data_IF_608290644799
#
_entry.id   IF_608290644799
#
_cell.length_a   1.000
_cell.length_b   1.000
_cell.length_c   1.000
_cell.angle_alpha   90.00
_cell.angle_beta   90.00
_cell.angle_gamma   90.00
#
_symmetry.space_group_name_H-M   'P 1'
#
loop_
_entity.id
_entity.type
_entity.pdbx_description
1 polymer ?
#
# COMPACT_ATOMS: atom_id res chain seq x y z
N UNK A 1 55.98 11.46 -15.09
CA UNK A 1 55.86 12.52 -13.90
C UNK A 1 55.33 11.60 -13.14
N UNK A 2 56.20 11.66 -11.71
CA UNK A 2 57.47 12.77 -11.55
C UNK A 2 57.87 12.58 -9.82
N UNK A 3 59.20 12.18 -9.33
CA UNK A 3 59.91 12.57 -8.59
C UNK A 3 59.70 12.75 -7.02
N UNK A 4 60.10 12.42 -6.30
CA UNK A 4 61.07 12.04 -5.50
C UNK A 4 61.49 11.43 -4.18
N UNK A 5 62.38 10.51 -3.94
CA UNK A 5 63.81 10.73 -2.86
C UNK A 5 63.00 11.32 -2.05
N UNK A 6 63.93 11.10 -0.39
CA UNK A 6 64.69 10.15 -0.13
C UNK A 6 64.93 10.42 1.42
N UNK A 7 65.96 9.44 2.12
CA UNK A 7 66.54 9.43 3.23
C UNK A 7 66.34 10.05 5.10
N UNK A 8 66.15 9.13 5.53
CA UNK A 8 66.75 9.19 6.28
C UNK A 8 67.16 8.11 7.48
N UNK A 9 68.53 7.76 7.58
CA UNK A 9 69.26 6.20 8.42
C UNK A 9 69.86 7.42 9.79
N UNK A 10 70.07 6.23 10.72
CA UNK A 10 71.16 6.17 11.48
C UNK A 10 70.60 7.16 12.97
N UNK A 11 70.43 6.88 14.09
CA UNK A 11 71.08 6.69 15.38
C UNK A 11 71.05 5.71 16.44
N UNK A 12 71.83 4.95 16.21
CA UNK A 12 71.89 4.41 17.23
C UNK A 12 73.07 4.44 18.47
N UNK A 13 73.16 5.25 19.61
CA UNK A 13 74.11 4.95 21.01
C UNK A 13 73.82 5.17 21.96
N UNK A 14 74.30 4.69 22.87
CA UNK A 14 74.09 5.31 24.47
C UNK A 14 73.52 5.03 25.33
N UNK A 15 73.39 4.08 25.94
CA UNK A 15 73.42 3.75 27.86
C UNK A 15 72.22 3.48 28.79
N UNK A 16 72.20 2.99 29.95
CA UNK A 16 73.01 1.95 30.04
C UNK A 16 72.50 0.95 30.81
N UNK A 17 73.11 -0.17 31.04
CA UNK A 17 73.15 -1.65 31.52
C UNK A 17 73.25 -1.22 32.96
N UNK A 18 71.85 -1.22 33.46
CA UNK A 18 71.40 -1.23 34.82
C UNK A 18 71.22 -2.36 35.38
N UNK A 19 72.26 -2.97 35.87
CA UNK A 19 72.38 -4.20 36.84
C UNK A 19 71.96 -3.56 37.95
N UNK A 20 70.89 -3.87 38.48
CA UNK A 20 70.72 -4.20 39.87
C UNK A 20 69.19 -5.05 40.02
N UNK A 21 69.73 -5.86 41.51
CA UNK A 21 68.80 -6.28 42.19
C UNK A 21 67.87 -7.19 41.73
N UNK A 22 68.80 -8.55 41.32
CA UNK A 22 67.57 -10.08 42.14
C UNK A 22 67.31 -9.02 43.52
N UNK A 23 65.68 -9.03 43.59
CA UNK A 23 64.99 -9.01 44.51
C UNK A 23 64.46 -10.50 45.04
N UNK A 24 64.58 -10.76 46.24
CA UNK A 24 64.63 -11.89 46.90
C UNK A 24 63.15 -12.28 46.85
N UNK A 25 62.38 -13.04 46.55
CA UNK A 25 61.83 -14.13 47.22
C UNK A 25 60.96 -13.74 48.64
N UNK A 26 60.32 -12.99 49.02
CA UNK A 26 59.41 -13.04 49.94
C UNK A 26 58.16 -13.90 49.59
N UNK A 27 58.64 -15.31 49.98
CA UNK A 27 57.75 -16.25 51.13
C UNK A 27 56.64 -15.55 50.64
N UNK A 28 55.48 -15.78 50.11
CA UNK A 28 54.13 -15.65 50.05
C UNK A 28 53.59 -17.05 50.97
N UNK A 29 53.45 -16.42 52.78
CA UNK A 29 53.37 -17.11 53.64
C UNK A 29 51.39 -17.50 52.78
N UNK A 30 51.32 -19.14 52.98
CA UNK A 30 49.97 -19.44 52.24
C UNK A 30 49.06 -18.66 53.77
N UNK A 31 48.38 -17.81 53.06
CA UNK A 31 47.10 -17.20 53.76
C UNK A 31 46.25 -18.55 54.25
N UNK A 32 46.36 -18.86 54.73
CA UNK A 32 45.44 -19.92 55.71
C UNK A 32 43.46 -18.87 55.63
N UNK A 33 43.69 -18.73 54.51
CA UNK A 33 42.63 -17.63 53.88
C UNK A 33 41.04 -18.36 54.29
N UNK A 34 40.36 -18.26 55.40
CA UNK A 34 38.92 -18.81 55.20
C UNK A 34 37.81 -18.65 53.92
N UNK A 35 37.85 -19.78 53.35
CA UNK A 35 37.19 -20.06 52.30
C UNK A 35 35.86 -19.12 51.86
N UNK A 36 35.81 -17.84 52.15
CA UNK A 36 34.97 -17.21 51.81
C UNK A 36 34.96 -16.93 50.49
N UNK A 37 33.94 -17.57 49.72
CA UNK A 37 33.49 -16.84 48.27
C UNK A 37 33.02 -15.58 48.76
N UNK A 38 33.74 -14.68 47.90
CA UNK A 38 33.10 -13.09 47.09
C UNK A 38 31.91 -12.92 46.62
N UNK A 39 31.06 -12.28 46.94
CA UNK A 39 29.40 -12.09 46.00
C UNK A 39 29.95 -11.63 44.43
N UNK A 40 29.21 -12.56 43.91
CA UNK A 40 28.75 -12.63 42.74
C UNK A 40 28.30 -10.82 42.04
N UNK A 41 29.25 -10.21 41.62
CA UNK A 41 28.55 -8.63 41.14
C UNK A 41 27.74 -8.62 39.66
N UNK A 42 26.65 -8.21 39.47
CA UNK A 42 26.06 -8.25 38.15
C UNK A 42 26.63 -7.09 37.20
N UNK A 43 27.86 -5.55 37.94
CA UNK A 43 28.19 -4.79 37.06
C UNK A 43 26.92 -4.06 37.61
N UNK A 44 27.59 -2.68 37.74
CA UNK A 44 26.83 -1.32 38.11
C UNK A 44 27.13 0.03 37.03
N UNK A 45 26.33 0.82 36.87
CA UNK A 45 26.69 2.09 35.94
C UNK A 45 27.52 2.68 36.82
N UNK A 46 29.02 2.70 36.67
CA UNK A 46 29.71 3.43 36.97
C UNK A 46 31.10 3.78 35.99
N UNK A 47 32.15 4.71 36.02
CA UNK A 47 33.16 5.21 35.25
C UNK A 47 34.32 4.42 35.69
N UNK A 48 34.72 4.18 36.68
CA UNK A 48 35.70 3.29 37.06
C UNK A 48 35.81 1.59 36.81
N UNK A 49 36.50 1.46 36.18
CA UNK A 49 37.15 -0.16 36.51
C UNK A 49 37.18 -0.60 37.28
N UNK A 50 36.18 -1.44 37.84
CA UNK A 50 36.34 -1.79 39.27
C UNK A 50 35.20 -3.39 39.29
N UNK A 51 35.43 -4.14 39.69
CA UNK A 51 34.40 -5.60 39.54
C UNK A 51 33.16 -5.58 39.66
N UNK A 52 32.85 -3.94 40.96
CA UNK A 52 31.20 -3.79 41.24
C UNK A 52 31.08 -3.25 39.97
N UNK A 53 31.99 -2.50 39.16
CA UNK A 53 31.29 -1.56 37.86
C UNK A 53 30.93 -2.32 36.58
N UNK A 54 32.61 -3.62 36.18
CA UNK A 54 31.84 -4.00 35.12
C UNK A 54 31.40 -5.62 35.64
N UNK A 55 31.24 -5.70 36.57
CA UNK A 55 30.25 -7.20 37.40
C UNK A 55 31.76 -8.45 36.85
N UNK A 56 30.92 -9.75 37.75
CA UNK A 56 32.01 -10.39 38.05
C UNK A 56 32.29 -11.35 36.57
N UNK A 57 31.66 -11.09 36.14
CA UNK A 57 31.49 -11.86 34.64
C UNK A 57 32.71 -11.52 33.78
N UNK A 58 32.49 -9.59 33.53
CA UNK A 58 33.61 -8.92 32.96
C UNK A 58 34.95 -9.56 33.63
N UNK A 59 34.89 -9.17 34.75
CA UNK A 59 36.30 -8.73 35.82
C UNK A 59 37.20 -10.05 35.66
N UNK A 60 36.54 -11.45 35.96
CA UNK A 60 37.21 -12.80 35.34
C UNK A 60 36.90 -12.85 34.20
N UNK A 61 36.79 -12.74 33.35
CA UNK A 61 36.73 -12.85 31.78
C UNK A 61 38.14 -12.19 31.50
N UNK A 62 38.62 -10.93 31.59
CA UNK A 62 39.28 -10.06 31.30
C UNK A 62 40.44 -9.48 32.19
N UNK A 63 39.76 -8.76 33.22
CA UNK A 63 40.53 -8.24 34.38
C UNK A 63 40.74 -8.88 35.31
N UNK A 64 40.71 -10.41 35.51
CA UNK A 64 41.21 -11.44 36.84
C UNK A 64 42.71 -11.30 37.27
N UNK A 65 43.44 -10.51 35.99
CA UNK A 65 44.96 -10.15 36.09
C UNK A 65 45.09 -9.40 37.19
N UNK A 66 44.22 -8.65 37.69
CA UNK A 66 44.58 -7.42 38.95
C UNK A 66 44.01 -7.88 39.90
N UNK A 67 43.17 -9.17 40.20
CA UNK A 67 42.73 -9.81 41.05
C UNK A 67 43.48 -10.77 41.63
N UNK A 68 44.77 -10.21 41.77
CA UNK A 68 45.68 -11.38 42.01
C UNK A 68 45.35 -13.10 42.01
N UNK A 69 44.90 -13.47 40.73
CA UNK A 69 44.11 -14.57 40.46
C UNK A 69 45.16 -15.22 39.24
N UNK A 70 46.14 -16.28 39.37
CA UNK A 70 47.02 -16.84 38.73
C UNK A 70 45.79 -16.87 36.92
N UNK A 71 44.57 -17.47 37.29
CA UNK A 71 43.72 -17.93 36.04
C UNK A 71 42.42 -17.35 36.43
N UNK A 72 41.66 -17.34 35.35
CA UNK A 72 40.13 -17.38 35.21
C UNK A 72 39.37 -17.74 36.21
N UNK A 73 40.13 -19.44 35.73
CA UNK A 73 38.94 -20.18 36.79
C UNK A 73 39.04 -20.08 38.28
N UNK A 74 40.53 -19.66 38.61
CA UNK A 74 40.55 -19.58 40.31
C UNK A 74 40.14 -18.20 40.75
N UNK A 75 39.84 -17.02 39.56
CA UNK A 75 38.92 -16.04 39.80
C UNK A 75 37.32 -16.54 40.01
N UNK A 76 36.86 -17.29 39.60
CA UNK A 76 35.56 -17.52 39.29
C UNK A 76 34.96 -18.41 40.48
N UNK A 77 36.29 -19.19 40.81
CA UNK A 77 36.38 -19.93 42.08
C UNK A 77 35.85 -19.20 43.57
N UNK A 78 36.60 -18.22 43.64
CA UNK A 78 36.40 -17.06 44.84
C UNK A 78 35.63 -16.55 45.01
N UNK A 79 34.30 -16.76 43.63
CA UNK A 79 33.42 -16.16 43.81
C UNK A 79 32.10 -17.48 43.85
N UNK A 80 31.10 -16.45 44.67
CA UNK A 80 29.56 -17.34 44.85
C UNK A 80 29.10 -17.61 43.93
N UNK A 81 28.39 -18.53 43.45
CA UNK A 81 27.55 -18.80 42.68
C UNK A 81 26.57 -17.39 41.53
N UNK A 82 26.64 -17.48 39.96
CA UNK A 82 25.70 -16.23 39.84
C UNK A 82 24.20 -16.26 40.15
N UNK A 83 23.89 -15.34 40.99
CA UNK A 83 22.34 -15.05 41.18
C UNK A 83 21.45 -15.13 39.81
N UNK A 84 20.25 -15.97 40.44
CA UNK A 84 19.38 -16.66 39.75
C UNK A 84 18.54 -15.62 39.12
N UNK A 85 18.51 -14.06 39.44
CA UNK A 85 17.74 -12.99 39.09
C UNK A 85 18.84 -12.90 37.85
N UNK A 86 17.51 -12.52 36.18
CA UNK A 86 17.97 -12.79 34.80
C UNK A 86 18.39 -11.21 34.60
N UNK A 87 20.00 -10.91 34.49
CA UNK A 87 20.23 -9.74 33.74
C UNK A 87 19.61 -9.48 32.31
N UNK A 88 19.32 -8.14 31.99
CA UNK A 88 18.59 -8.05 30.79
C UNK A 88 20.03 -8.55 29.64
N UNK A 89 19.44 -8.83 28.38
CA UNK A 89 20.03 -9.20 27.32
C UNK A 89 20.36 -7.80 26.59
N UNK A 90 21.69 -7.36 26.67
CA UNK A 90 22.10 -6.03 26.32
C UNK A 90 22.84 -6.64 24.65
N UNK A 91 22.51 -5.64 23.74
CA UNK A 91 23.24 -5.20 22.47
C UNK A 91 24.16 -3.97 22.84
N UNK A 92 25.41 -3.88 21.60
CA UNK A 92 26.40 -3.03 22.08
C UNK A 92 25.36 -1.66 21.76
N UNK A 93 26.30 -0.40 22.38
CA UNK A 93 25.52 0.99 22.13
C UNK A 93 26.51 0.98 21.06
N UNK A 94 25.79 2.11 19.92
CA UNK A 94 26.35 2.62 19.24
C UNK A 94 26.57 4.31 19.73
N UNK A 95 27.05 4.83 21.06
CA UNK A 95 26.81 5.48 21.60
C UNK A 95 28.73 5.71 21.82
N UNK A 96 29.28 6.55 21.24
CA UNK A 96 30.59 6.60 21.69
C UNK A 96 31.33 6.68 23.32
N UNK A 97 30.48 7.27 23.95
CA UNK A 97 30.88 7.51 24.90
C UNK A 97 30.96 6.58 25.53
N UNK A 98 30.33 5.34 25.29
CA UNK A 98 29.65 4.23 26.51
C UNK A 98 30.84 3.62 26.46
N UNK A 99 31.33 3.11 27.95
CA UNK A 99 32.17 2.52 28.51
C UNK A 99 32.32 1.21 27.87
N UNK A 100 33.52 0.30 27.71
CA UNK A 100 33.43 -0.85 26.83
C UNK A 100 33.66 -2.04 28.09
N UNK A 101 33.83 -1.34 29.18
CA UNK A 101 33.68 -2.69 30.20
C UNK A 101 32.16 -3.09 30.71
N UNK A 102 31.33 -1.80 30.53
CA UNK A 102 30.19 -2.41 30.68
C UNK A 102 28.63 -2.82 30.02
N UNK A 103 28.05 -4.15 30.45
CA UNK A 103 27.48 -4.75 29.31
C UNK A 103 26.70 -4.09 28.47
N UNK A 104 26.08 -3.28 28.97
CA UNK A 104 25.13 -2.37 28.40
C UNK A 104 25.67 -1.46 27.12
N UNK A 105 26.95 -1.31 26.93
CA UNK A 105 28.32 -0.52 26.18
C UNK A 105 28.48 -1.62 24.86
N UNK A 106 29.38 -2.77 25.74
CA UNK A 106 29.95 -4.09 24.51
C UNK A 106 28.91 -4.89 24.41
N UNK A 107 27.73 -4.79 25.02
CA UNK A 107 26.82 -5.87 24.81
C UNK A 107 26.56 -7.23 25.51
N UNK A 108 25.93 -8.10 25.47
CA UNK A 108 26.34 -9.68 26.47
C UNK A 108 27.07 -10.07 25.93
N UNK A 109 27.29 -10.42 24.26
CA UNK A 109 28.15 -11.17 23.94
C UNK A 109 29.42 -10.69 23.83
N UNK A 110 29.83 -9.64 24.10
CA UNK A 110 31.29 -9.65 24.25
C UNK A 110 31.81 -9.55 25.42
N UNK A 111 30.76 -9.73 26.46
CA UNK A 111 30.74 -9.77 27.87
C UNK A 111 31.16 -10.90 28.19
N UNK A 112 30.37 -12.12 28.13
CA UNK A 112 30.51 -13.55 28.07
C UNK A 112 31.54 -13.78 27.68
N UNK A 113 32.23 -13.42 25.63
CA UNK A 113 32.75 -13.58 24.90
C UNK A 113 34.45 -13.90 25.59
N UNK A 114 34.39 -13.20 26.72
CA UNK A 114 36.14 -13.22 27.16
C UNK A 114 36.44 -14.25 28.08
N UNK A 115 34.73 -14.93 28.90
CA UNK A 115 35.62 -16.19 29.24
C UNK A 115 35.89 -17.35 28.50
N UNK A 116 36.68 -17.81 28.82
CA UNK A 116 37.20 -18.93 27.83
C UNK A 116 36.96 -20.51 27.55
N UNK A 117 36.13 -20.69 29.13
CA UNK A 117 35.59 -21.92 29.29
C UNK A 117 34.42 -21.85 28.68
N UNK A 118 34.06 -22.61 27.65
CA UNK A 118 32.50 -23.01 27.11
C UNK A 118 31.47 -22.82 28.12
N UNK A 119 31.63 -23.98 29.25
CA UNK A 119 30.50 -24.26 30.07
C UNK A 119 30.17 -23.26 30.77
N UNK A 120 31.32 -22.35 31.40
CA UNK A 120 30.90 -20.88 32.36
C UNK A 120 30.37 -20.17 31.23
N UNK A 121 31.13 -19.67 29.87
CA UNK A 121 30.43 -18.52 28.63
C UNK A 121 28.96 -19.34 28.77
N UNK A 122 28.49 -20.45 29.09
CA UNK A 122 27.55 -20.69 28.53
C UNK A 122 26.47 -20.41 29.49
N UNK A 123 26.96 -20.58 30.70
CA UNK A 123 25.82 -20.64 31.93
C UNK A 123 26.30 -18.34 32.70
N UNK A 124 27.44 -17.81 31.70
CA UNK A 124 26.95 -16.45 31.67
C UNK A 124 26.07 -16.16 31.08
N UNK A 125 25.44 -16.65 29.57
CA UNK A 125 24.22 -15.95 29.00
C UNK A 125 23.00 -16.95 29.65
N UNK A 126 23.25 -18.26 29.96
CA UNK A 126 21.87 -18.56 30.45
C UNK A 126 21.45 -17.85 31.67
N UNK A 127 22.55 -17.10 32.12
CA UNK A 127 22.23 -15.81 33.49
C UNK A 127 21.34 -14.87 33.14
N UNK A 128 20.96 -14.10 31.83
CA UNK A 128 20.75 -13.27 31.28
C UNK A 128 19.45 -14.17 30.88
N UNK A 129 18.66 -12.51 30.58
CA UNK A 129 16.86 -12.62 29.93
C UNK A 129 16.99 -13.80 28.31
N UNK A 130 16.78 -14.17 28.24
CA UNK A 130 16.78 -14.07 26.33
C UNK A 130 16.68 -13.14 25.82
N UNK A 131 17.37 -13.21 24.63
CA UNK A 131 17.58 -11.88 23.66
C UNK A 131 16.46 -12.19 23.26
N UNK A 132 15.64 -11.39 22.49
CA UNK A 132 14.98 -10.95 21.84
C UNK A 132 14.72 -11.63 20.30
N UNK A 133 14.18 -12.40 19.66
CA UNK A 133 14.32 -13.12 18.59
C UNK A 133 14.03 -11.95 17.01
N UNK A 134 15.41 -11.59 16.60
CA UNK A 134 15.38 -10.73 15.40
C UNK A 134 15.55 -11.28 13.91
N UNK A 135 14.31 -11.01 13.05
CA UNK A 135 14.59 -11.25 12.06
C UNK A 135 15.69 -10.79 11.25
N UNK A 136 15.92 -11.46 9.98
CA UNK A 136 17.49 -10.60 8.77
C UNK A 136 16.57 -9.48 8.53
N UNK A 137 17.29 -8.54 8.60
CA UNK A 137 17.12 -6.82 8.03
C UNK A 137 15.97 -6.32 8.79
N UNK A 138 15.51 -6.58 10.57
CA UNK A 138 14.35 -6.65 11.33
C UNK A 138 14.64 -4.71 10.91
N UNK A 139 13.68 -4.02 11.10
CA UNK A 139 13.43 -2.86 11.50
C UNK A 139 14.24 -2.19 12.42
N UNK A 140 14.80 -2.61 13.58
CA UNK A 140 16.07 -1.93 14.21
C UNK A 140 17.25 -2.21 14.05
N UNK A 141 17.66 -2.53 12.69
CA UNK A 141 18.56 -2.72 11.95
C UNK A 141 19.63 -1.58 11.38
N UNK A 142 20.37 -1.21 11.99
CA UNK A 142 21.50 0.05 11.65
C UNK A 142 22.07 0.52 10.17
N UNK A 143 22.07 -0.80 9.32
CA UNK A 143 22.06 -1.10 8.11
C UNK A 143 21.73 -2.04 7.37
N UNK A 144 20.58 -2.03 6.53
CA UNK A 144 20.17 -3.11 6.14
C UNK A 144 21.00 -4.10 4.77
N UNK A 145 21.51 -5.40 4.73
CA UNK A 145 22.30 -5.96 4.03
C UNK A 145 23.57 -6.50 4.38
N UNK A 146 23.67 -5.93 5.94
CA UNK A 146 24.79 -6.35 6.65
C UNK A 146 24.77 -7.36 7.41
N UNK A 147 25.84 -8.32 7.84
CA UNK A 147 25.56 -9.38 8.48
C UNK A 147 26.05 -9.42 9.59
N UNK A 148 27.25 -8.39 9.95
CA UNK A 148 28.02 -8.02 11.05
C UNK A 148 27.39 -7.59 12.66
N UNK A 149 25.76 -7.24 12.77
CA UNK A 149 24.84 -7.42 13.46
C UNK A 149 23.46 -8.60 13.32
N UNK A 150 23.43 -8.55 14.18
CA UNK A 150 22.19 -9.85 14.49
C UNK A 150 20.80 -9.61 14.17
N UNK A 151 20.88 -7.99 14.08
CA UNK A 151 19.39 -7.24 13.68
C UNK A 151 19.44 -7.11 12.13
N UNK A 152 20.28 -7.16 11.63
CA UNK A 152 20.55 -7.06 10.49
C UNK A 152 21.11 -8.43 9.35
N UNK A 153 21.44 -9.61 10.04
CA UNK A 153 21.76 -11.06 9.71
C UNK A 153 20.50 -11.54 9.87
N UNK A 154 19.83 -11.45 10.95
CA UNK A 154 18.77 -12.09 11.35
C UNK A 154 19.76 -13.36 12.36
N UNK A 155 18.58 -13.63 13.39
CA UNK A 155 18.99 -14.80 14.21
C UNK A 155 19.55 -16.29 13.53
N UNK A 156 18.83 -16.82 12.95
CA UNK A 156 19.29 -17.50 12.33
C UNK A 156 20.76 -17.73 11.76
N UNK A 157 20.84 -16.60 10.44
CA UNK A 157 21.96 -16.23 9.86
C UNK A 157 23.49 -15.91 11.02
N UNK A 158 22.83 -15.24 11.81
CA UNK A 158 23.57 -14.73 13.16
C UNK A 158 24.02 -16.18 14.01
N UNK A 159 23.68 -17.35 14.27
CA UNK A 159 23.79 -18.23 15.03
C UNK A 159 24.89 -19.14 13.86
N UNK A 160 24.60 -19.00 12.87
CA UNK A 160 25.60 -19.99 11.67
C UNK A 160 26.93 -19.59 11.58
N UNK A 161 26.94 -18.11 11.91
CA UNK A 161 28.77 -17.38 11.80
C UNK A 161 29.32 -18.00 12.46
N UNK A 162 30.32 -18.05 11.84
CA UNK A 162 31.64 -18.93 12.79
C UNK A 162 32.42 -18.05 13.97
N UNK A 163 31.95 -16.71 13.88
CA UNK A 163 32.21 -16.27 15.30
C UNK A 163 31.59 -16.81 16.37
N UNK A 164 30.25 -16.71 15.91
CA UNK A 164 29.06 -17.32 16.75
C UNK A 164 29.18 -18.64 17.05
N UNK A 165 29.54 -19.10 16.02
CA UNK A 165 29.99 -21.04 16.58
C UNK A 165 31.36 -21.20 17.65
N UNK A 166 31.90 -20.21 17.30
CA UNK A 166 33.12 -19.85 18.09
C UNK A 166 32.70 -19.65 19.64
N UNK A 167 31.68 -18.85 19.65
CA UNK A 167 31.15 -18.42 20.88
C UNK A 167 30.09 -19.28 22.02
N UNK A 168 29.33 -19.72 20.89
CA UNK A 168 28.27 -20.73 21.52
C UNK A 168 28.65 -21.93 21.94
N UNK A 169 29.62 -22.52 20.75
CA UNK A 169 29.76 -23.69 20.50
C UNK A 169 29.29 -24.72 19.31
N UNK A 170 27.82 -24.09 19.19
CA UNK A 170 27.13 -24.70 18.00
C UNK A 170 25.66 -23.80 17.49
N UNK A 171 25.46 -24.00 16.47
CA UNK A 171 23.75 -23.17 16.22
C UNK A 171 22.89 -23.46 17.17
N UNK A 172 22.45 -24.68 17.55
CA UNK A 172 21.40 -24.72 18.78
C UNK A 172 21.76 -24.52 19.95
N UNK A 173 22.86 -24.34 20.73
CA UNK A 173 22.77 -23.79 21.75
C UNK A 173 22.99 -22.00 21.75
N UNK A 174 22.85 -21.15 20.50
CA UNK A 174 22.91 -20.17 19.80
C UNK A 174 21.70 -19.73 20.12
N UNK A 175 20.36 -20.58 19.24
CA UNK A 175 18.93 -20.49 19.57
C UNK A 175 18.85 -20.33 20.45
N UNK A 176 19.28 -21.40 21.79
CA UNK A 176 18.06 -21.43 22.46
C UNK A 176 18.39 -20.40 23.69
N UNK A 177 19.32 -19.39 23.93
CA UNK A 177 19.41 -18.41 24.47
C UNK A 177 18.94 -17.12 23.51
N UNK A 178 17.96 -17.13 22.65
CA UNK A 178 17.09 -16.65 22.08
C UNK A 178 15.47 -16.71 22.42
N UNK A 179 14.68 -15.65 22.65
CA UNK A 179 13.08 -16.03 22.62
C UNK A 179 12.75 -16.68 21.63
N UNK A 180 12.23 -17.43 21.27
CA UNK A 180 11.28 -17.86 20.15
C UNK A 180 10.95 -16.71 19.45
N UNK A 181 10.52 -17.08 17.94
CA UNK A 181 10.06 -15.69 17.33
C UNK A 181 8.44 -15.74 17.57
N UNK A 182 8.07 -14.84 18.02
CA UNK A 182 6.23 -14.79 18.34
C UNK A 182 5.74 -14.81 16.77
N UNK A 183 5.12 -15.46 16.11
CA UNK A 183 4.72 -15.04 15.06
C UNK A 183 3.96 -13.72 14.49
N UNK A 184 4.01 -13.20 14.93
CA UNK A 184 3.62 -12.05 14.78
C UNK A 184 5.13 -11.21 13.89
N UNK A 185 3.50 -11.20 12.65
CA UNK A 185 4.51 -10.43 11.78
C UNK A 185 4.75 -8.68 11.92
N UNK A 186 5.72 -7.96 11.34
CA UNK A 186 6.11 -6.60 11.66
C UNK A 186 4.73 -5.78 11.00
N UNK A 187 4.27 -4.86 12.01
CA UNK A 187 3.31 -4.00 11.12
C UNK A 187 4.22 -2.93 9.98
N UNK A 188 2.81 -3.09 9.02
CA UNK A 188 3.72 -2.31 7.41
C UNK A 188 3.92 -0.79 7.81
N UNK A 189 4.67 -0.17 7.47
CA UNK A 189 5.02 1.21 7.76
C UNK A 189 5.04 2.11 6.70
N UNK A 190 4.54 3.01 6.61
CA UNK A 190 4.18 4.03 5.15
C UNK A 190 5.64 5.15 5.99
N UNK A 191 5.87 5.89 4.50
CA UNK A 191 6.93 6.62 5.48
C UNK A 191 6.50 7.91 6.10
N UNK A 192 7.25 8.12 7.53
CA UNK A 192 7.11 9.27 8.30
C UNK A 192 8.29 10.82 7.28
N UNK A 193 7.34 11.41 7.70
CA UNK A 193 7.99 13.09 7.16
C UNK A 193 8.78 13.37 7.62
N UNK A 194 9.01 13.86 8.97
CA UNK A 194 9.95 13.88 9.66
C UNK A 194 10.39 12.90 10.76
N UNK A 195 11.78 12.66 10.00
CA UNK A 195 12.51 11.58 10.78
C UNK A 195 14.15 11.81 10.55
N UNK A 196 14.72 12.13 12.21
CA UNK A 196 15.88 12.41 12.10
C UNK A 196 17.20 11.63 11.52
N UNK A 197 17.05 10.06 11.22
CA UNK A 197 17.43 9.34 10.44
C UNK A 197 17.13 8.76 8.82
N UNK A 198 17.79 9.04 7.73
CA UNK A 198 16.84 8.35 6.76
C UNK A 198 16.93 6.77 6.30
N UNK A 199 17.56 5.95 7.03
CA UNK A 199 18.24 4.51 7.21
C UNK A 199 17.54 3.75 7.92
N UNK A 200 16.30 4.15 9.05
CA UNK A 200 15.59 3.03 9.45
C UNK A 200 14.14 3.01 8.91
N UNK A 201 13.55 1.70 8.93
CA UNK A 201 12.16 1.60 8.14
C UNK A 201 11.11 2.55 8.81
N UNK A 202 10.79 3.17 10.40
CA UNK A 202 9.73 3.85 10.22
C UNK A 202 10.20 5.49 9.53
N UNK A 203 10.89 5.81 8.92
CA UNK A 203 10.97 6.83 8.11
C UNK A 203 11.23 6.66 6.86
N UNK A 204 11.40 5.48 6.09
CA UNK A 204 11.63 5.27 4.84
C UNK A 204 10.48 4.81 4.53
N UNK A 205 9.72 4.17 5.25
CA UNK A 205 8.21 2.89 4.85
C UNK A 205 8.82 2.07 4.33
N UNK A 206 8.15 0.58 4.85
CA UNK A 206 8.33 -0.70 4.47
C UNK A 206 8.52 -1.03 2.91
N UNK A 207 7.83 -0.04 2.17
CA UNK A 207 8.39 -0.97 0.48
C UNK A 207 9.86 -0.01 -0.15
N UNK A 208 10.19 1.19 0.85
CA UNK A 208 11.47 1.30 0.30
C UNK A 208 12.69 1.12 0.51
N UNK A 209 12.46 0.78 2.19
CA UNK A 209 13.59 -0.55 3.05
C UNK A 209 13.74 -1.69 3.03
N UNK A 210 12.34 -2.24 2.68
CA UNK A 210 12.70 -3.53 1.75
C UNK A 210 13.16 -3.48 0.28
N UNK A 211 12.74 -2.45 -0.22
CA UNK A 211 13.32 -2.39 -1.67
C UNK A 211 14.36 -2.05 -1.80
N UNK A 212 15.38 -1.31 -1.29
CA UNK A 212 16.68 -1.15 -0.65
C UNK A 212 17.52 -2.20 -1.12
N UNK A 213 16.91 -3.65 -0.30
CA UNK A 213 18.02 -4.45 -0.52
C UNK A 213 17.85 -5.22 -1.72
N UNK A 214 19.42 -5.41 -2.56
CA UNK A 214 19.67 -5.76 -3.53
C UNK A 214 19.40 -6.94 -4.60
N UNK A 215 19.34 -8.00 -3.50
CA UNK A 215 19.36 -9.54 -3.78
C UNK A 215 17.64 -9.84 -3.51
N UNK A 216 17.12 -9.99 -4.77
CA UNK A 216 15.63 -10.37 -4.83
C UNK A 216 15.04 -11.45 -3.94
N UNK A 217 15.83 -12.67 -3.15
CA UNK A 217 15.43 -13.15 -2.34
C UNK A 217 14.99 -12.44 -1.39
N UNK A 218 16.36 -12.25 -0.76
CA UNK A 218 16.24 -10.95 0.35
C UNK A 218 15.27 -10.14 0.54
N UNK A 219 15.14 -9.63 -0.42
CA UNK A 219 13.79 -8.59 -0.81
C UNK A 219 12.08 -9.26 -0.06
N UNK A 220 12.30 -10.30 -1.10
CA UNK A 220 10.86 -10.77 -0.75
C UNK A 220 10.58 -11.70 1.09
N UNK A 221 11.91 -12.30 1.49
CA UNK A 221 11.65 -12.71 2.64
C UNK A 221 11.43 -11.23 3.47
N UNK A 222 12.07 -10.29 3.57
CA UNK A 222 11.72 -8.41 4.45
C UNK A 222 10.02 -8.49 4.07
N UNK A 223 9.49 -8.60 2.72
CA UNK A 223 8.00 -8.14 2.69
C UNK A 223 7.21 -9.28 3.74
N UNK A 224 7.71 -10.84 3.43
CA UNK A 224 7.03 -11.36 3.78
C UNK A 224 6.59 -11.49 5.37
N UNK A 225 7.92 -10.83 6.45
CA UNK A 225 7.68 -10.66 7.83
C UNK A 225 6.97 -9.74 8.16
N UNK A 226 6.47 -8.76 7.34
CA UNK A 226 5.62 -7.61 7.54
C UNK A 226 4.06 -8.02 7.40
N UNK A 227 3.27 -7.52 8.04
CA UNK A 227 1.92 -7.62 7.93
C UNK A 227 1.49 -7.05 5.98
N UNK A 228 0.62 -7.40 5.96
CA UNK A 228 0.56 -7.16 4.35
C UNK A 228 -0.17 -5.35 3.47
N UNK A 229 0.15 -5.32 2.83
CA UNK A 229 0.25 -3.70 2.84
C UNK A 229 -1.44 -3.18 2.40
N UNK A 230 -1.63 -2.21 3.15
CA UNK A 230 -3.49 -1.89 3.04
C UNK A 230 -3.78 -2.04 1.65
N UNK A 231 -4.39 -2.72 1.01
CA UNK A 231 -5.24 -2.43 -0.55
C UNK A 231 -5.83 -1.03 -0.62
N UNK A 232 -5.11 0.05 -1.37
CA UNK A 232 -5.42 1.33 -1.64
C UNK A 232 -6.05 1.49 -3.09
N UNK A 233 -7.84 1.54 -2.69
CA UNK A 233 -8.64 1.99 -4.00
C UNK A 233 -7.63 2.85 -4.70
N UNK A 234 -8.60 3.52 -6.03
CA UNK A 234 -8.14 4.51 -6.84
C UNK A 234 -8.69 5.49 -6.49
N UNK A 235 -9.29 5.91 -5.51
CA UNK A 235 -9.99 7.02 -4.92
C UNK A 235 -9.56 7.81 -3.86
N UNK A 236 -8.69 7.74 -3.12
CA UNK A 236 -8.01 7.96 -1.92
C UNK A 236 -7.62 9.27 -2.29
N UNK A 237 -8.64 10.36 -2.33
CA UNK A 237 -7.94 11.35 -3.28
C UNK A 237 -7.91 12.31 -1.97
N UNK A 238 -8.46 12.30 -1.09
CA UNK A 238 -7.62 13.12 0.64
C UNK A 238 -6.88 12.80 0.81
N UNK A 239 -5.87 11.13 0.86
CA UNK A 239 -4.36 11.09 1.09
C UNK A 239 -3.68 11.32 0.07
N UNK A 240 -4.26 11.58 -1.07
CA UNK A 240 -3.11 11.65 -2.10
C UNK A 240 -2.84 13.09 -2.15
N UNK A 241 -3.74 14.03 -2.17
CA UNK A 241 -3.45 15.40 -2.04
C UNK A 241 -2.29 15.90 -1.16
N UNK A 242 -2.08 14.69 -0.26
CA UNK A 242 -0.56 14.92 0.84
C UNK A 242 0.45 14.21 0.68
N UNK A 243 0.11 14.14 -0.88
CA UNK A 243 1.57 13.26 -0.99
C UNK A 243 2.17 14.01 -1.77
N UNK A 244 3.44 14.47 -1.48
CA UNK A 244 4.43 15.57 -1.81
C UNK A 244 4.95 14.92 -3.34
N UNK A 245 4.38 13.42 -3.94
CA UNK A 245 5.12 12.60 -4.83
C UNK A 245 4.71 13.09 -6.29
N UNK A 246 3.22 13.50 -5.77
CA UNK A 246 1.77 13.66 -6.81
C UNK A 246 1.19 12.53 -7.31
N UNK A 247 0.63 12.60 -8.34
CA UNK A 247 -0.35 11.53 -8.98
C UNK A 247 0.42 10.12 -9.43
N UNK A 248 1.30 10.05 -8.68
CA UNK A 248 2.89 8.62 -9.35
C UNK A 248 2.45 7.55 -8.22
N UNK A 249 1.16 7.77 -7.11
CA UNK A 249 1.87 7.06 -5.59
C UNK A 249 0.84 5.94 -5.64
N UNK A 250 1.14 5.01 -5.41
CA UNK A 250 -0.04 3.40 -4.69
C UNK A 250 -1.32 3.93 -4.68
N UNK A 251 -1.51 5.63 -3.41
CA UNK A 251 -2.60 5.84 -2.67
C UNK A 251 -3.15 6.73 -3.16
N UNK A 252 -2.72 7.26 -4.53
CA UNK A 252 -3.34 8.09 -6.08
C UNK A 252 -3.85 7.09 -6.69
N UNK A 253 -3.36 5.93 -7.40
CA UNK A 253 -3.37 5.36 -8.50
C UNK A 253 -4.41 4.16 -8.11
N UNK A 254 -4.22 3.70 -6.81
CA UNK A 254 -4.86 2.30 -6.46
C UNK A 254 -3.65 1.14 -6.62
N UNK A 255 -3.70 0.49 -5.57
CA UNK A 255 -3.00 -1.03 -5.52
C UNK A 255 -2.83 -1.65 -6.86
N UNK A 256 -3.96 -2.51 -7.37
CA UNK A 256 -4.46 -2.70 -8.65
C UNK A 256 -3.02 -2.13 -9.51
N UNK A 257 -3.70 -1.01 -9.69
CA UNK A 257 -2.99 -0.28 -11.41
C UNK A 257 -1.76 -0.11 -10.77
N UNK A 258 -1.24 0.29 -9.76
CA UNK A 258 0.14 1.05 -9.23
C UNK A 258 0.59 -0.55 -9.42
N UNK A 259 0.58 -1.85 -9.08
CA UNK A 259 1.12 -3.07 -8.94
C UNK A 259 0.88 -3.34 -10.83
N UNK A 260 0.44 -2.95 -11.76
CA UNK A 260 0.34 -3.03 -13.33
C UNK A 260 1.23 -2.39 -13.88
N UNK A 261 1.48 -0.81 -13.54
CA UNK A 261 1.81 0.04 -14.62
C UNK A 261 3.13 0.56 -14.04
N UNK A 262 3.30 0.63 -12.65
CA UNK A 262 4.34 1.10 -11.94
C UNK A 262 5.24 0.63 -12.43
N UNK A 263 6.78 1.40 -12.63
CA UNK A 263 8.06 0.37 -13.04
C UNK A 263 8.56 0.36 -11.86
N UNK A 264 8.38 0.86 -10.58
CA UNK A 264 8.98 0.52 -9.29
C UNK A 264 7.95 -0.64 -8.71
N UNK A 265 6.74 -0.52 -8.49
CA UNK A 265 6.53 -2.19 -8.57
C UNK A 265 7.14 -3.52 -9.00
N UNK A 266 6.81 -3.08 -10.71
CA UNK A 266 7.60 -4.21 -11.30
C UNK A 266 9.28 -4.56 -10.87
N UNK A 267 9.95 -3.50 -10.46
CA UNK A 267 11.19 -3.63 -10.24
C UNK A 267 11.24 -4.16 -8.70
N UNK A 268 10.55 -3.96 -8.07
CA UNK A 268 10.78 -4.23 -6.45
C UNK A 268 9.78 -5.98 -6.70
N UNK A 269 8.67 -5.83 -7.22
CA UNK A 269 7.99 -7.63 -6.69
C UNK A 269 8.48 -8.24 -7.92
N UNK A 270 8.69 -7.94 -9.36
CA UNK A 270 8.78 -8.64 -10.40
C UNK A 270 7.77 -9.06 -11.48
N UNK A 271 6.64 -9.14 -10.79
CA UNK A 271 5.27 -8.71 -11.82
C UNK A 271 4.08 -8.08 -10.83
N UNK A 272 3.38 -8.13 -11.53
CA UNK A 272 1.88 -7.54 -10.85
C UNK A 272 1.42 -8.27 -9.86
N UNK A 273 1.37 -9.75 -10.23
CA UNK A 273 0.58 -10.51 -9.45
C UNK A 273 1.40 -10.85 -8.17
N UNK A 274 3.06 -10.60 -7.97
CA UNK A 274 3.86 -10.91 -6.80
C UNK A 274 3.14 -9.70 -6.20
N UNK A 275 2.85 -8.48 -6.39
CA UNK A 275 2.71 -7.24 -5.94
C UNK A 275 1.26 -7.48 -5.38
N UNK A 276 0.50 -7.32 -6.14
CA UNK A 276 -0.99 -8.22 -5.08
C UNK A 276 -0.93 -8.82 -4.21
N UNK A 277 -0.18 -9.71 -4.26
CA UNK A 277 0.36 -10.91 -3.46
C UNK A 277 0.63 -10.26 -1.94
N UNK A 278 1.34 -8.89 -1.79
CA UNK A 278 1.37 -8.52 -0.91
C UNK A 278 0.94 -7.24 -0.47
N UNK A 279 -0.25 -7.64 -0.88
CA UNK A 279 -1.32 -6.39 -0.17
C UNK A 279 -2.35 -6.95 0.25
N UNK A 280 -3.60 -6.57 1.31
CA UNK A 280 -4.57 -7.11 1.58
C UNK A 280 -5.95 -7.13 0.08
N UNK A 281 -6.77 -8.27 0.78
CA UNK A 281 -7.73 -7.99 -0.13
C UNK A 281 -7.98 -7.12 -0.55
N UNK A 282 -8.73 -7.01 -1.58
CA UNK A 282 -9.45 -5.47 -2.00
C UNK A 282 -10.97 -5.75 -1.21
N UNK A 283 -11.04 -4.69 -0.93
CA UNK A 283 -12.49 -4.41 0.20
C UNK A 283 -13.57 -4.97 -0.67
N UNK A 284 -13.99 -5.99 0.20
CA UNK A 284 -15.80 -6.47 -0.81
C UNK A 284 -16.71 -5.35 -0.84
N UNK A 285 -16.71 -4.54 -0.18
CA UNK A 285 -17.93 -3.62 -0.23
C UNK A 285 -17.55 -2.81 -1.31
N UNK A 286 -18.61 -2.54 -2.23
CA UNK A 286 -18.14 -0.58 -2.91
C UNK A 286 -17.91 0.39 -2.37
N UNK A 287 -17.44 0.87 -2.85
CA UNK A 287 -17.75 2.08 -2.78
C UNK A 287 -18.89 3.03 -2.77
N UNK A 288 -19.56 3.67 -1.67
CA UNK A 288 -20.67 4.62 -2.84
C UNK A 288 -20.50 5.75 -3.33
N UNK A 289 -21.56 5.67 -4.57
CA UNK A 289 -21.55 6.40 -5.14
C UNK A 289 -21.86 8.10 -4.48
N UNK A 290 -21.29 9.21 -5.10
CA UNK A 290 -21.53 10.30 -5.10
C UNK A 290 -21.58 11.27 -6.35
N UNK A 291 -22.63 12.14 -6.40
CA UNK A 291 -22.92 12.86 -7.99
C UNK A 291 -21.91 13.75 -7.68
N UNK A 292 -21.59 14.51 -8.61
CA UNK A 292 -20.98 15.55 -8.35
C UNK A 292 -21.99 16.77 -7.55
N UNK A 293 -21.54 17.54 -6.91
CA UNK A 293 -22.11 18.63 -6.09
C UNK A 293 -21.95 20.01 -7.56
N UNK A 294 -23.72 20.33 -7.30
CA UNK A 294 -23.75 21.81 -8.61
C UNK A 294 -22.96 22.95 -7.54
N UNK A 295 -22.09 23.52 -7.95
CA UNK A 295 -21.48 24.82 -7.66
C UNK A 295 -20.17 24.67 -7.34
N UNK A 296 -19.75 25.85 -7.09
CA UNK A 296 -18.08 25.94 -6.61
C UNK A 296 -17.64 25.19 -5.31
N UNK A 297 -16.76 24.24 -5.20
CA UNK A 297 -15.93 23.19 -4.01
C UNK A 297 -15.88 24.03 -3.41
N UNK A 298 -16.51 23.78 -1.94
CA UNK A 298 -16.24 24.94 -0.91
C UNK A 298 -14.72 24.57 -0.61
N UNK A 299 -13.57 25.55 -0.43
CA UNK A 299 -12.27 25.48 0.17
C UNK A 299 -12.31 24.36 1.29
N UNK A 300 -11.05 22.94 1.13
CA UNK A 300 -11.51 22.18 2.48
C UNK A 300 -12.32 20.80 2.16
N UNK A 301 -13.59 20.79 1.44
CA UNK A 301 -14.42 20.34 0.80
C UNK A 301 -13.06 19.05 0.54
N UNK A 302 -13.83 17.48 0.38
CA UNK A 302 -13.73 16.40 0.34
C UNK A 302 -13.26 16.08 -1.35
N UNK A 303 -12.77 16.53 -2.03
CA UNK A 303 -12.97 16.16 -3.89
C UNK A 303 -13.49 14.88 -4.23
N UNK A 304 -13.77 13.60 -3.79
CA UNK A 304 -14.06 12.70 -3.85
C UNK A 304 -15.65 12.78 -3.60
N UNK A 305 -16.46 13.29 -2.09
CA UNK A 305 -17.75 13.08 -1.56
C UNK A 305 -18.13 14.45 -1.69
N UNK A 306 -17.75 15.70 -1.41
CA UNK A 306 -18.56 16.86 -1.51
C UNK A 306 -17.98 18.33 -2.45
N UNK A 307 -17.53 17.59 -3.91
CA UNK A 307 -17.71 18.26 -5.35
C UNK A 307 -17.34 18.01 -6.25
N UNK A 308 -16.79 17.08 -6.84
CA UNK A 308 -16.41 16.51 -7.92
C UNK A 308 -17.50 15.50 -8.25
N UNK A 309 -17.24 14.54 -7.33
CA UNK A 309 -18.24 12.98 -7.11
C UNK A 309 -17.32 11.81 -7.45
N UNK A 310 -17.69 10.59 -7.51
CA UNK A 310 -16.89 9.69 -7.83
C UNK A 310 -17.11 9.33 -8.86
N UNK A 311 -17.48 9.50 -9.60
CA UNK A 311 -17.49 9.28 -11.30
C UNK A 311 -16.73 10.21 -11.87
N UNK A 312 -17.03 11.22 -11.67
CA UNK A 312 -16.11 12.59 -12.65
C UNK A 312 -14.53 12.44 -12.30
N UNK A 313 -14.30 11.53 -11.51
CA UNK A 313 -12.94 11.29 -10.42
C UNK A 313 -12.38 10.45 -11.02
N UNK A 314 -13.47 9.26 -11.52
CA UNK A 314 -12.98 8.07 -12.33
C UNK A 314 -12.68 8.62 -14.00
N UNK A 315 -13.64 9.24 -14.19
CA UNK A 315 -13.63 9.71 -15.93
C UNK A 315 -12.13 11.09 -16.15
N UNK A 316 -12.15 11.66 -15.64
CA UNK A 316 -11.62 12.47 -16.10
C UNK A 316 -10.04 12.87 -14.89
N UNK A 317 -9.72 12.13 -13.99
CA UNK A 317 -8.49 12.07 -13.28
C UNK A 317 -7.87 10.53 -13.34
N UNK A 318 -8.59 9.98 -13.92
CA UNK A 318 -7.94 8.31 -14.53
C UNK A 318 -7.50 8.21 -16.31
N UNK A 319 -6.29 7.98 -16.37
CA UNK A 319 -6.74 7.32 -17.97
C UNK A 319 -7.40 5.94 -17.93
N UNK A 320 -7.43 6.13 -19.35
CA UNK A 320 -8.56 5.16 -20.14
C UNK A 320 -8.53 4.12 -19.83
N UNK A 321 -7.81 3.06 -19.73
CA UNK A 321 -7.44 1.94 -19.05
C UNK A 321 -8.09 1.53 -18.16
N UNK A 322 -8.23 2.80 -16.81
CA UNK A 322 -8.38 2.33 -15.61
C UNK A 322 -9.79 2.63 -15.36
N UNK A 323 -10.48 3.40 -16.18
CA UNK A 323 -11.95 3.70 -15.78
C UNK A 323 -12.80 3.56 -15.33
N UNK A 324 -12.60 1.83 -16.64
CA UNK A 324 -13.78 0.79 -16.35
C UNK A 324 -13.69 0.36 -14.98
N UNK A 325 -12.13 0.14 -14.37
CA UNK A 325 -12.06 -0.42 -12.86
C UNK A 325 -12.57 0.02 -11.72
N UNK A 326 -12.37 1.51 -11.66
CA UNK A 326 -12.66 2.69 -10.89
C UNK A 326 -14.25 3.07 -10.74
N UNK A 327 -14.63 2.56 -11.94
CA UNK A 327 -15.93 3.12 -11.91
C UNK A 327 -16.18 1.58 -11.21
N UNK A 328 -16.24 0.44 -11.52
CA UNK A 328 -16.49 -1.09 -10.90
C UNK A 328 -16.14 -1.42 -9.11
N UNK A 329 -15.50 -0.35 -9.07
CA UNK A 329 -14.98 -0.24 -7.68
C UNK A 329 -16.18 0.58 -6.56
N UNK A 330 -16.90 1.66 -7.43
CA UNK A 330 -17.92 2.06 -6.60
C UNK A 330 -19.71 1.37 -6.75
N UNK A 331 -20.56 1.48 -6.10
CA UNK A 331 -21.63 1.36 -6.17
C UNK A 331 -22.22 2.12 -7.47
N UNK A 332 -23.02 1.53 -8.19
CA UNK A 332 -24.02 1.80 -9.39
C UNK A 332 -24.61 3.08 -9.29
N UNK A 333 -24.60 3.79 -9.79
CA UNK A 333 -25.25 4.94 -10.08
C UNK A 333 -26.58 4.89 -9.81
N UNK A 334 -27.52 5.76 -9.23
CA UNK A 334 -28.84 5.99 -9.89
C UNK A 334 -29.11 5.84 -11.07
N UNK A 335 -30.54 5.32 -11.80
CA UNK A 335 -30.84 5.50 -13.45
C UNK A 335 -31.78 6.91 -13.09
N UNK A 336 -31.75 7.46 -13.82
CA UNK A 336 -32.58 8.58 -13.43
C UNK A 336 -33.60 9.09 -14.77
N UNK A 337 -34.55 8.45 -15.23
CA UNK A 337 -35.58 8.27 -15.61
C UNK A 337 -36.87 9.37 -15.72
N UNK A 338 -36.79 9.99 -14.52
CA UNK A 338 -38.03 10.80 -14.42
C UNK A 338 -37.68 12.06 -15.58
N UNK A 339 -39.16 12.79 -15.36
CA UNK A 339 -38.97 14.26 -15.88
C UNK A 339 -37.80 14.98 -15.04
N UNK A 340 -37.57 16.12 -16.13
CA UNK A 340 -36.28 17.17 -16.03
C UNK A 340 -36.93 17.60 -14.77
N UNK A 341 -36.29 17.72 -13.64
CA UNK A 341 -36.91 18.87 -12.73
C UNK A 341 -37.01 20.53 -13.44
N UNK A 342 -37.95 21.43 -13.11
CA UNK A 342 -37.90 22.58 -14.09
C UNK A 342 -36.77 23.41 -13.62
N UNK A 343 -36.07 23.48 -12.54
CA UNK A 343 -35.35 24.01 -12.01
C UNK A 343 -33.26 23.47 -12.64
N UNK A 344 -33.77 22.18 -13.51
CA UNK A 344 -32.07 21.23 -13.40
C UNK A 344 -31.29 22.42 -14.66
N UNK A 345 -29.95 22.36 -14.10
CA UNK A 345 -29.04 22.72 -15.28
C UNK A 345 -28.61 21.39 -16.39
N UNK A 346 -28.65 21.93 -17.38
CA UNK A 346 -28.65 21.13 -18.66
C UNK A 346 -27.62 20.03 -18.72
N UNK A 347 -26.29 20.23 -17.93
CA UNK A 347 -25.22 19.76 -17.57
C UNK A 347 -24.99 18.45 -16.82
N UNK A 348 -26.21 18.18 -15.85
CA UNK A 348 -25.84 16.73 -15.27
C UNK A 348 -26.58 15.98 -15.81
N UNK A 349 -26.31 14.56 -15.57
CA UNK A 349 -27.14 13.65 -16.19
C UNK A 349 -28.78 13.39 -14.79
N UNK A 350 -28.68 13.81 -13.99
CA UNK A 350 -30.39 14.23 -13.34
C UNK A 350 -31.00 14.93 -14.53
N UNK A 351 -30.41 16.06 -15.04
CA UNK A 351 -30.91 16.76 -15.39
C UNK A 351 -31.50 15.91 -17.43
N UNK A 352 -29.79 15.85 -17.80
CA UNK A 352 -29.94 14.84 -19.05
C UNK A 352 -30.99 13.70 -19.09
N UNK A 353 -31.19 13.00 -17.86
CA UNK A 353 -31.54 11.21 -18.08
C UNK A 353 -30.81 10.88 -18.29
N UNK A 354 -30.32 9.70 -17.41
CA UNK A 354 -29.34 8.38 -17.97
C UNK A 354 -29.04 8.04 -18.98
N UNK A 355 -30.02 8.01 -19.74
CA UNK A 355 -30.28 7.43 -21.03
C UNK A 355 -29.63 7.72 -22.15
N UNK A 356 -30.25 9.64 -21.49
CA UNK A 356 -29.42 11.02 -23.30
C UNK A 356 -28.02 11.07 -22.68
N UNK A 357 -27.94 11.03 -21.13
CA UNK A 357 -26.41 10.75 -20.64
C UNK A 357 -25.42 10.15 -21.72
N UNK A 358 -25.79 8.78 -21.43
CA UNK A 358 -25.19 7.34 -22.52
C UNK A 358 -25.01 7.88 -23.89
N UNK A 359 -26.10 8.44 -24.62
CA UNK A 359 -26.02 8.55 -26.07
C UNK A 359 -25.20 10.07 -26.28
N UNK A 360 -24.82 11.47 -25.27
CA UNK A 360 -24.07 12.53 -25.72
C UNK A 360 -23.02 12.20 -25.73
N UNK A 361 -21.95 13.42 -25.80
CA UNK A 361 -20.91 13.44 -25.74
C UNK A 361 -19.89 12.75 -24.71
N UNK A 362 -20.46 12.49 -24.07
CA UNK A 362 -20.22 11.91 -22.35
C UNK A 362 -19.72 10.56 -22.11
N UNK A 363 -20.71 10.32 -23.68
CA UNK A 363 -20.93 8.76 -23.41
C UNK A 363 -19.26 8.31 -24.07
N UNK A 364 -18.06 9.09 -24.76
CA UNK A 364 -16.75 9.30 -25.19
C UNK A 364 -15.81 8.93 -23.61
N UNK A 365 -16.28 9.50 -22.72
CA UNK A 365 -15.65 9.66 -21.15
C UNK A 365 -15.71 7.63 -20.70
N UNK A 366 -16.66 7.23 -21.26
CA UNK A 366 -16.84 5.65 -20.71
C UNK A 366 -16.23 4.64 -21.93
N UNK A 367 -15.63 5.08 -22.82
CA UNK A 367 -15.31 4.63 -23.98
C UNK A 367 -15.94 4.59 -25.11
N UNK A 368 -17.57 4.12 -24.67
CA UNK A 368 -18.91 3.83 -25.30
C UNK A 368 -20.02 4.05 -24.92
N UNK A 369 -20.93 3.93 -25.54
CA UNK A 369 -22.13 4.15 -24.87
C UNK A 369 -22.66 2.80 -24.15
N UNK A 370 -22.37 1.89 -24.99
CA UNK A 370 -22.77 0.08 -24.09
C UNK A 370 -22.35 0.51 -22.79
N UNK A 371 -20.25 0.75 -23.05
CA UNK A 371 -19.96 0.69 -21.40
C UNK A 371 -20.54 1.45 -20.58
N UNK A 372 -21.00 2.62 -20.85
CA UNK A 372 -21.74 3.61 -19.95
C UNK A 372 -23.19 3.26 -19.65
N UNK A 373 -23.98 2.52 -20.56
CA UNK A 373 -25.18 1.91 -19.92
C UNK A 373 -24.91 0.52 -19.18
N UNK A 374 -23.79 -0.42 -19.41
CA UNK A 374 -23.41 -1.18 -18.31
C UNK A 374 -22.71 -0.89 -16.93
N UNK A 375 -21.95 -0.32 -17.00
CA UNK A 375 -21.57 0.80 -15.60
C UNK A 375 -22.92 1.43 -14.85
N UNK A 376 -23.74 1.58 -15.71
CA UNK A 376 -25.18 1.99 -15.06
C UNK A 376 -26.32 0.86 -14.56
N UNK A 377 -25.35 0.15 -14.67
CA UNK A 377 -26.20 -1.58 -13.86
C UNK A 377 -27.32 -2.26 -15.04
N UNK A 378 -27.57 -1.31 -16.25
CA UNK A 378 -28.39 -1.46 -17.40
C UNK A 378 -27.77 -2.76 -18.66
N UNK A 379 -28.38 -3.90 -17.92
CA UNK A 379 -28.01 -4.88 -18.98
C UNK A 379 -27.78 -4.77 -20.25
N UNK A 380 -27.16 -4.75 -21.29
CA UNK A 380 -26.96 -4.64 -22.85
C UNK A 380 -27.80 -5.56 -23.58
N UNK A 381 -28.21 -6.52 -23.31
CA UNK A 381 -29.41 -7.58 -23.93
C UNK A 381 -30.47 -6.47 -23.90
N UNK A 382 -30.96 -5.72 -22.93
CA UNK A 382 -32.03 -5.03 -22.89
C UNK A 382 -31.90 -3.82 -23.80
N UNK A 383 -31.21 -3.20 -24.11
CA UNK A 383 -30.46 -2.01 -25.10
C UNK A 383 -31.52 -2.18 -26.37
N UNK A 384 -31.10 -2.87 -27.17
CA UNK A 384 -31.97 -3.40 -27.94
C UNK A 384 -33.17 -3.50 -28.20
N UNK A 385 -33.59 -4.67 -27.12
CA UNK A 385 -35.55 -4.70 -26.54
C UNK A 385 -36.36 -3.39 -26.08
N UNK A 386 -35.33 -2.34 -25.98
CA UNK A 386 -35.88 -1.39 -24.87
C UNK A 386 -35.64 0.33 -26.70
N UNK A 387 -34.48 -0.39 -27.57
CA UNK A 387 -34.59 0.83 -28.17
C UNK A 387 -35.68 0.33 -29.06
N UNK A 388 -35.88 -1.13 -29.43
CA UNK A 388 -36.98 -1.61 -29.95
C UNK A 388 -38.61 -1.42 -29.47
N UNK A 389 -38.89 -1.27 -28.08
CA UNK A 389 -40.23 -0.99 -27.49
C UNK A 389 -40.24 0.87 -27.61
N UNK A 390 -39.11 1.57 -27.65
CA UNK A 390 -39.07 3.11 -27.59
C UNK A 390 -39.49 3.44 -28.95
N UNK A 391 -38.53 2.37 -29.94
CA UNK A 391 -38.86 2.81 -31.35
C UNK A 391 -40.27 2.92 -31.87
N UNK A 392 -40.84 1.20 -30.97
CA UNK A 392 -42.28 0.71 -31.60
C UNK A 392 -43.03 1.68 -30.67
N UNK A 393 -43.00 2.35 -29.62
CA UNK A 393 -43.57 3.69 -29.08
C UNK A 393 -43.75 4.77 -29.80
N UNK A 394 -42.85 5.14 -29.97
CA UNK A 394 -42.26 6.28 -30.82
C UNK A 394 -42.90 6.41 -32.10
N UNK A 395 -42.77 5.25 -33.10
CA UNK A 395 -43.73 5.14 -34.65
C UNK A 395 -44.85 4.98 -33.93
N UNK A 396 -45.31 4.31 -33.05
CA UNK A 396 -46.90 4.40 -32.83
C UNK A 396 -47.56 6.07 -32.73
N UNK A 397 -46.42 6.33 -31.79
CA UNK A 397 -47.41 8.14 -31.60
C UNK A 397 -47.07 9.22 -32.81
N UNK A 398 -46.03 8.62 -33.68
CA UNK A 398 -46.07 9.36 -34.72
C UNK A 398 -46.98 8.44 -35.53
N UNK A 399 -47.52 7.83 -35.89
CA UNK A 399 -48.64 6.84 -36.79
C UNK A 399 -49.72 7.65 -35.66
N UNK A 400 -50.16 8.23 -34.83
CA UNK A 400 -51.02 8.60 -33.71
C UNK A 400 -51.37 10.00 -34.48
N UNK A 401 -49.83 10.70 -33.92
CA UNK A 401 -49.78 12.26 -34.90
C UNK A 401 -50.14 12.47 -35.80
N UNK A 402 -50.01 11.07 -36.68
CA UNK A 402 -49.96 11.51 -38.73
C UNK A 402 -50.94 11.06 -39.15
N UNK A 403 -52.21 10.03 -38.40
CA UNK A 403 -53.02 10.33 -38.53
C UNK A 403 -54.06 11.10 -37.96
N UNK A 404 -53.86 11.69 -36.73
CA UNK A 404 -54.89 13.20 -36.72
C UNK A 404 -54.26 14.18 -37.45
N UNK A 405 -53.24 14.25 -38.17
CA UNK A 405 -52.90 15.10 -39.31
C UNK A 405 -53.70 14.85 -40.64
N UNK A 406 -53.50 13.71 -40.78
CA UNK A 406 -54.04 13.31 -42.35
C UNK A 406 -55.60 13.10 -42.20
N UNK A 407 -56.10 12.59 -41.33
CA UNK A 407 -58.12 12.34 -41.12
C UNK A 407 -58.79 13.70 -41.33
N UNK A 408 -58.38 15.05 -41.33
CA UNK A 408 -58.63 16.11 -41.92
C UNK A 408 -58.64 16.24 -43.56
N UNK A 409 -57.63 15.94 -43.89
CA UNK A 409 -57.29 15.97 -45.14
C UNK A 409 -57.78 15.04 -46.34
N UNK A 410 -58.54 13.75 -45.42
CA UNK A 410 -59.22 12.59 -46.05
C UNK A 410 -60.37 12.86 -46.11
N UNK A 411 -60.85 13.53 -44.97
CA UNK A 411 -62.06 13.74 -45.01
C UNK A 411 -63.18 14.90 -46.03
N UNK A 412 -61.66 16.18 -46.39
CA UNK A 412 -61.75 16.95 -46.93
C UNK A 412 -62.07 16.88 -48.48
N UNK A 413 -61.64 16.12 -48.89
CA UNK A 413 -61.30 15.24 -49.94
C UNK A 413 -62.25 14.61 -50.03
N UNK A 414 -62.62 14.04 -49.42
CA UNK A 414 -64.02 12.89 -49.69
C UNK A 414 -65.17 13.70 -50.20
N UNK A 415 -65.25 14.59 -49.18
CA UNK A 415 -66.55 15.63 -48.77
C UNK A 415 -66.32 16.62 -50.49
N UNK A 416 -65.22 16.60 -51.14
CA UNK A 416 -65.26 17.44 -52.32
C UNK A 416 -65.94 16.13 -53.04
N UNK A 417 -65.12 15.60 -53.59
CA UNK A 417 -65.83 14.38 -54.27
C UNK A 417 -67.35 13.86 -54.22
N UNK A 418 -67.68 13.64 -52.93
CA UNK A 418 -69.06 13.43 -52.91
C UNK A 418 -70.05 14.86 -53.49
N UNK A 419 -69.36 16.14 -53.12
CA UNK A 419 -70.14 17.69 -53.59
C UNK A 419 -69.97 17.35 -55.09
N UNK A 420 -68.63 17.54 -55.66
CA UNK A 420 -68.95 16.91 -57.06
C UNK A 420 -69.35 15.94 -57.83
N UNK A 421 -70.07 14.95 -57.32
CA UNK A 421 -70.92 14.02 -58.08
C UNK A 421 -72.18 14.32 -57.51
N UNK A 422 -72.54 14.87 -56.19
CA UNK A 422 -74.12 15.13 -56.12
C UNK A 422 -74.44 16.62 -57.17
N UNK A 423 -73.22 17.48 -57.54
CA UNK A 423 -73.49 18.69 -59.02
C UNK A 423 -74.10 18.17 -60.03
N UNK A 424 -72.77 16.92 -60.25
CA UNK A 424 -72.59 15.95 -61.13
C UNK A 424 -74.46 15.33 -61.81
N UNK A 425 -74.70 14.64 -60.59
CA UNK A 425 -76.17 14.31 -60.62
C UNK A 425 -77.28 15.25 -61.07
N UNK A 426 -77.08 16.25 -60.34
CA UNK A 426 -78.45 17.37 -60.27
C UNK A 426 -78.19 18.05 -61.99
N UNK A 427 -77.19 18.33 -62.33
CA UNK A 427 -76.88 18.64 -63.95
C UNK A 427 -77.73 17.42 -64.87
N UNK A 428 -77.49 16.40 -64.43
CA UNK A 428 -77.67 15.15 -65.30
C UNK A 428 -79.20 15.08 -64.77
N UNK A 429 -80.12 15.60 -63.59
CA UNK A 429 -81.28 15.47 -63.90
C UNK A 429 -82.24 16.57 -64.15
N UNK A 430 -81.66 18.48 -64.44
CA UNK A 430 -81.28 19.46 -65.29
C UNK A 430 -81.66 18.75 -67.02
N UNK A 431 -80.52 18.41 -67.13
CA UNK A 431 -80.91 17.81 -68.63
C UNK A 431 -82.11 16.80 -68.87
N UNK A 432 -82.17 15.46 -68.25
CA UNK A 432 -83.39 14.85 -68.28
C UNK A 432 -84.80 15.91 -67.81
N UNK A 433 -84.92 16.92 -67.65
CA UNK A 433 -86.17 17.88 -67.22
C UNK A 433 -86.11 18.93 -68.88
N UNK A 434 -85.43 19.13 -69.02
CA UNK A 434 -84.87 20.11 -70.58
C UNK A 434 -85.49 19.24 -71.84
N UNK A 435 -85.20 17.83 -71.89
CA UNK A 435 -85.53 16.83 -72.88
C UNK A 435 -87.03 16.24 -72.48
N UNK A 436 -87.65 16.08 -71.66
CA UNK A 436 -88.71 15.94 -71.41
C UNK A 436 -89.63 16.98 -72.05
N UNK A 437 -89.48 18.43 -71.51
CA UNK A 437 -90.27 19.32 -71.76
C UNK A 437 -89.83 19.35 -73.00
N UNK A 438 -89.34 19.75 -74.02
CA UNK A 438 -88.80 19.87 -75.22
C UNK A 438 -89.51 18.60 -75.85
N UNK A 439 -90.19 17.20 -75.38
CA UNK A 439 -90.67 16.28 -76.45
C UNK A 439 -92.23 16.90 -75.90
N UNK A 440 -92.65 17.07 -74.39
CA UNK A 440 -93.41 17.71 -74.34
C UNK A 440 -94.26 18.55 -75.54
N UNK A 441 -93.36 19.56 -75.81
CA UNK A 441 -93.55 20.79 -76.66
C UNK A 441 -94.04 20.96 -78.34
N UNK A 442 -92.87 19.52 -78.55
CA UNK A 442 -93.40 18.77 -80.12
C UNK A 442 -94.45 18.00 -79.88
N UNK A 443 -94.71 17.29 -78.86
CA UNK A 443 -96.46 16.67 -79.22
C UNK A 443 -97.28 17.61 -78.59
N UNK A 444 -97.07 18.65 -78.18
CA UNK A 444 -98.74 19.54 -78.09
C UNK A 444 -98.52 20.49 -79.77
N UNK A 445 -97.36 20.60 -80.20
CA UNK A 445 -97.45 20.97 -81.60
C UNK A 445 -98.02 20.67 -82.46
N UNK A 446 -97.59 19.27 -82.20
CA UNK A 446 -98.11 18.09 -83.37
C UNK A 446 -99.89 17.85 -83.43
N UNK A 447 -99.99 18.05 -81.65
CA UNK A 447 -101.65 18.04 -81.30
C UNK A 447 -102.89 19.22 -82.09
N UNK A 448 -102.02 20.72 -82.08
CA UNK A 448 -102.90 21.82 -82.61
C UNK A 448 -102.08 21.63 -84.58
N UNK A 449 -101.60 20.75 -85.04
CA UNK A 449 -101.91 20.73 -86.25
C UNK A 449 -102.32 19.65 -87.30
N UNK A 450 -103.08 19.29 -86.75
CA UNK A 450 -104.05 18.63 -87.15
C UNK A 450 -105.61 18.88 -86.91
#
# INVERSE_FOLDING_TARGET
MGSKLALLAVLAACLPQGLMALRNSTNMAPRNGTNMKLPFLPGERCTQMSERCAGSDFWCGQAFKSDEAATQEECFQRRRRHPVHRIEWARPSVDSDCLPHIEGCSGTESMCGHITDLDRRLSCFKARKKAGWTMRDSPECPKPGTDEDERCAGVKAWCRAEERLALYGNETSCLEFRRHPLKATVPWMEPQQACPTRFVEPCRGTEDFCGSIDKKPRRRMCFEHHELRPYDTVLNASRCALSWQGSMTELCQGSHWWCHQSKVAKRLYGSAEECLRYREKPPQTRRPFYPPVEGECQPGADPEKECLGTEHICLKQMDEPNRPRCLEERTTAPWYDSLPQPSCNQTTERCQRSARWCLGEIADWYGSSESCYKIRGWATGSLGDVVRAKEEAWLERLQAELVRFMEPVILHGMLHMYLSAAEATAAAQEKTRRLIRDAREKTNSQVQGG
#
